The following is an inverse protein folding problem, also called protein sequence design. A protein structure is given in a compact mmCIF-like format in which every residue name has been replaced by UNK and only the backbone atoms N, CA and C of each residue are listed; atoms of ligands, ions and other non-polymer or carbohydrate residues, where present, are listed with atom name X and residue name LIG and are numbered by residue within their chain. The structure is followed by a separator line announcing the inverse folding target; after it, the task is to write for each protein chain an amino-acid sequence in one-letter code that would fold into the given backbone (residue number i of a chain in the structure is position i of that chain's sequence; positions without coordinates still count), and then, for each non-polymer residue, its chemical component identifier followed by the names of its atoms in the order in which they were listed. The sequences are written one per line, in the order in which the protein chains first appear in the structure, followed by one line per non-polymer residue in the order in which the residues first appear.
data_IF_433462644074
#
_entry.id   IF_433462644074
#
_cell.length_a   1.000
_cell.length_b   1.000
_cell.length_c   1.000
_cell.angle_alpha   90.00
_cell.angle_beta   90.00
_cell.angle_gamma   90.00
#
_symmetry.space_group_name_H-M   'P 1'
#
loop_
_entity.id
_entity.type
_entity.pdbx_description
1 polymer ?
#
# COMPACT_ATOMS: atom_id res chain seq x y z
N UNK A 1 10.31 6.46 -7.46
CA UNK A 1 9.66 7.54 -8.08
C UNK A 1 9.18 8.83 -7.51
N UNK A 2 8.99 9.49 -8.85
CA UNK A 2 8.81 11.18 -8.25
C UNK A 2 7.73 11.09 -7.37
N UNK A 3 7.55 11.96 -6.90
CA UNK A 3 5.96 12.38 -5.75
C UNK A 3 5.31 12.54 -6.83
N UNK A 4 5.30 13.45 -8.04
CA UNK A 4 4.53 13.72 -9.36
C UNK A 4 3.57 13.04 -9.43
N UNK A 5 3.70 11.66 -9.52
CA UNK A 5 2.73 10.34 -9.96
C UNK A 5 1.32 10.52 -8.80
N UNK A 6 1.67 10.33 -7.20
CA UNK A 6 0.96 10.48 -5.82
C UNK A 6 0.17 12.06 -6.37
N UNK A 7 0.62 12.87 -6.88
CA UNK A 7 -0.24 13.75 -7.25
C UNK A 7 -1.79 13.87 -8.16
N UNK A 8 -1.61 12.99 -8.65
CA UNK A 8 -2.63 12.58 -9.12
C UNK A 8 -4.15 12.77 -8.10
N UNK A 9 -3.37 12.56 -7.07
CA UNK A 9 -4.77 12.44 -6.30
C UNK A 9 -5.13 14.18 -5.42
N UNK A 10 -6.38 14.67 -5.64
CA UNK A 10 -6.57 15.58 -5.21
C UNK A 10 -6.69 15.64 -3.38
N UNK A 11 -7.18 14.66 -2.98
CA UNK A 11 -6.94 14.58 -1.99
C UNK A 11 -6.68 12.82 -1.27
N UNK A 12 -6.36 12.45 0.20
CA UNK A 12 -5.91 11.22 0.89
C UNK A 12 -6.91 10.52 0.57
N UNK A 13 -7.98 10.86 1.00
CA UNK A 13 -9.13 9.79 0.86
C UNK A 13 -9.60 9.32 -0.55
N UNK A 14 -9.21 9.73 -1.72
CA UNK A 14 -9.25 9.43 -2.86
C UNK A 14 -8.36 8.63 -3.06
N UNK A 15 -6.91 8.51 -2.45
CA UNK A 15 -5.84 7.61 -2.78
C UNK A 15 -6.19 6.62 -2.03
N UNK A 16 -6.76 7.06 -0.60
CA UNK A 16 -7.15 5.72 0.84
C UNK A 16 -8.00 4.70 0.17
N UNK A 17 -9.01 4.98 -1.18
CA UNK A 17 -10.39 4.15 -1.81
C UNK A 17 -9.55 3.29 -2.83
N UNK A 18 -8.23 3.56 -3.30
CA UNK A 18 -7.62 2.77 -4.40
C UNK A 18 -6.94 1.13 -4.30
N UNK A 19 -6.87 0.17 -4.88
CA UNK A 19 -6.63 -1.05 -4.55
C UNK A 19 -5.53 -0.94 -4.76
N UNK A 20 -4.47 -1.80 -4.00
CA UNK A 20 -3.35 -2.28 -3.94
C UNK A 20 -2.96 -3.63 -4.72
N UNK A 21 -2.48 -3.30 -5.84
CA UNK A 21 -2.01 -5.31 -6.18
C UNK A 21 -0.27 -4.72 -6.66
N UNK A 22 0.10 -6.25 -6.52
CA UNK A 22 1.50 -6.67 -6.45
C UNK A 22 1.70 -6.52 -8.38
N UNK A 23 3.20 -6.71 -8.41
CA UNK A 23 3.23 -6.65 -9.90
C UNK A 23 3.25 -7.82 -11.14
N UNK A 24 2.81 -9.02 -9.94
CA UNK A 24 1.84 -9.80 -10.69
C UNK A 24 0.37 -9.96 -10.97
N UNK A 25 -0.28 -8.69 -10.57
CA UNK A 25 -1.93 -8.54 -10.61
C UNK A 25 -2.45 -8.86 -9.47
N UNK A 26 -2.08 -9.53 -8.50
CA UNK A 26 -2.43 -9.95 -6.96
C UNK A 26 -2.89 -8.83 -6.16
N UNK A 27 -4.00 -8.92 -6.11
CA UNK A 27 -4.91 -7.70 -5.15
C UNK A 27 -4.55 -8.08 -3.41
N UNK A 28 -3.50 -7.64 -3.25
CA UNK A 28 -2.68 -7.33 -1.77
C UNK A 28 -3.74 -6.45 -1.23
N UNK A 29 -4.30 -5.48 -1.02
CA UNK A 29 -5.13 -4.57 -0.06
C UNK A 29 -5.66 -2.89 -0.35
N UNK A 30 -5.72 -2.57 0.32
CA UNK A 30 -6.09 -0.98 0.34
C UNK A 30 -5.20 0.05 1.25
N UNK A 31 -5.33 0.90 0.76
CA UNK A 31 -4.09 2.03 1.44
C UNK A 31 -5.19 2.20 2.85
N UNK A 32 -4.99 2.17 4.13
CA UNK A 32 -4.71 2.51 5.56
C UNK A 32 -4.99 3.55 5.63
N UNK A 33 -3.83 3.80 5.90
CA UNK A 33 -2.68 5.20 6.53
C UNK A 33 -1.61 5.43 5.48
N UNK A 34 -1.45 6.70 6.10
CA UNK A 34 -0.20 7.10 5.10
C UNK A 34 0.61 7.52 6.33
N UNK A 35 2.05 7.50 6.61
CA UNK A 35 3.59 8.07 7.34
C UNK A 35 3.57 8.87 6.37
N UNK A 36 3.72 10.48 7.31
CA UNK A 36 4.63 11.52 6.32
C UNK A 36 5.89 11.63 7.24
N UNK A 37 6.88 11.99 6.19
CA UNK A 37 8.25 12.51 7.24
C UNK A 37 8.06 13.91 7.44
N UNK A 38 9.24 14.28 8.13
CA UNK A 38 9.21 16.02 8.71
C UNK A 38 9.11 17.00 7.67
N UNK A 39 9.18 16.79 6.50
CA UNK A 39 8.96 17.88 5.58
C UNK A 39 7.31 17.71 5.29
N UNK A 40 6.78 16.79 5.77
CA UNK A 40 5.14 16.22 5.18
C UNK A 40 5.44 15.59 3.89
N UNK A 41 5.78 15.01 3.51
CA UNK A 41 6.42 14.38 2.22
C UNK A 41 5.36 12.62 2.75
N UNK A 42 5.05 12.08 1.59
CA UNK A 42 4.87 10.91 2.17
C UNK A 42 5.85 9.70 1.97
N UNK A 43 5.65 9.06 2.95
CA UNK A 43 7.11 8.56 3.14
C UNK A 43 6.52 6.95 3.04
N UNK A 44 5.47 6.46 3.54
CA UNK A 44 5.35 4.60 3.29
C UNK A 44 3.38 5.19 3.48
N UNK A 45 3.06 3.98 3.44
CA UNK A 45 1.51 3.34 3.18
C UNK A 45 1.49 2.42 3.85
N UNK A 46 0.77 2.36 4.89
CA UNK A 46 -0.21 1.37 5.90
C UNK A 46 -1.30 0.69 5.24
N UNK A 47 -0.87 -0.52 5.20
CA UNK A 47 -2.18 -1.49 3.97
C UNK A 47 -2.90 -1.79 4.98
N UNK A 48 -4.26 -1.84 4.61
CA UNK A 48 -5.36 -2.67 5.40
C UNK A 48 -5.87 -4.27 4.60
N UNK A 49 -6.72 -4.80 5.23
CA UNK A 49 -7.40 -5.73 3.84
C UNK A 49 -7.23 -6.60 4.85
N UNK A 50 -8.67 -7.57 4.73
CA UNK A 50 -8.92 -9.05 5.01
C UNK A 50 -8.32 -10.19 4.22
N UNK A 51 -7.78 -9.96 3.09
CA UNK A 51 -7.08 -10.67 2.39
C UNK A 51 -5.58 -10.82 3.66
N UNK A 52 -4.78 -9.43 3.54
CA UNK A 52 -3.57 -9.70 4.57
C UNK A 52 -3.89 -10.48 5.49
N UNK A 53 -4.80 -10.03 6.64
CA UNK A 53 -5.49 -10.89 7.99
C UNK A 53 -5.57 -12.36 7.69
N UNK A 54 -6.29 -13.04 6.55
CA UNK A 54 -6.15 -14.36 6.58
C UNK A 54 -4.93 -14.72 5.82
N UNK A 55 -4.12 -14.24 5.34
CA UNK A 55 -2.47 -15.15 5.19
C UNK A 55 -2.16 -15.07 6.27
N UNK A 56 -1.62 -14.26 7.14
CA UNK A 56 -1.36 -14.12 8.17
C UNK A 56 -1.77 -15.14 9.35
N UNK A 57 -3.28 -15.59 9.51
CA UNK A 57 -3.73 -16.51 10.12
C UNK A 57 -3.20 -17.85 10.00
N UNK A 58 -3.34 -18.04 8.22
CA UNK A 58 -2.34 -19.04 8.11
C UNK A 58 -1.19 -19.68 8.05
N UNK A 59 -0.64 -18.82 8.33
CA UNK A 59 0.78 -18.50 8.21
C UNK A 59 1.22 -18.71 9.89
N UNK A 60 0.43 -18.85 10.63
CA UNK A 60 0.40 -19.09 12.19
C UNK A 60 1.08 -18.15 12.73
N UNK A 61 1.93 -16.58 12.33
CA UNK A 61 2.75 -16.26 12.80
C UNK A 61 3.08 -15.27 13.19
N UNK A 62 1.95 -14.18 13.25
CA UNK A 62 1.69 -13.17 14.34
C UNK A 62 0.97 -12.16 14.97
N UNK A 63 0.52 -11.57 15.53
CA UNK A 63 -0.28 -10.60 16.26
C UNK A 63 -0.81 -9.63 15.11
N UNK A 64 -2.06 -9.27 15.03
CA UNK A 64 -2.34 -7.78 14.38
C UNK A 64 -1.38 -6.38 14.00
N UNK A 65 -0.50 -6.88 12.74
CA UNK A 65 0.30 -5.93 12.24
C UNK A 65 0.14 -5.36 10.85
N UNK A 66 -0.62 -4.42 10.89
CA UNK A 66 -0.59 -3.74 9.29
C UNK A 66 1.04 -3.49 9.00
N UNK A 67 0.67 -3.93 7.62
CA UNK A 67 2.11 -4.09 7.04
C UNK A 67 2.51 -2.50 6.21
N UNK A 68 3.63 -2.15 5.86
CA UNK A 68 4.02 -0.55 6.29
C UNK A 68 4.90 -0.85 4.53
N UNK A 69 4.11 -0.27 3.69
CA UNK A 69 4.90 -0.05 2.24
C UNK A 69 5.57 1.30 2.00
N UNK A 70 7.02 1.34 1.85
CA UNK A 70 7.67 2.58 1.24
C UNK A 70 7.76 2.95 0.48
N UNK A 71 7.08 4.53 -0.04
CA UNK A 71 6.60 4.81 -1.51
C UNK A 71 8.02 4.65 -2.26
N UNK A 72 9.23 4.14 -2.18
CA UNK A 72 10.18 3.45 -3.12
C UNK A 72 9.22 2.24 -3.98
N UNK A 73 8.52 1.39 -3.35
CA UNK A 73 8.00 0.32 -3.83
C UNK A 73 6.75 0.65 -4.65
N UNK A 74 6.29 1.52 -4.93
CA UNK A 74 5.58 2.23 -6.00
C UNK A 74 6.06 2.32 -7.13
N UNK A 75 4.78 1.12 -8.25
CA UNK A 75 5.72 0.84 -9.74
C UNK A 75 4.70 1.89 -10.68
N UNK A 76 3.87 2.16 -9.68
CA UNK A 76 2.75 2.62 -10.79
C UNK A 76 1.53 3.05 -10.51
N UNK A 77 0.61 4.63 -10.50
CA UNK A 77 -0.51 4.94 -10.09
C UNK A 77 -1.72 5.07 -10.93
N UNK A 78 -2.41 4.15 -11.00
CA UNK A 78 -3.68 4.62 -11.88
C UNK A 78 -4.47 5.18 -11.07
N UNK A 79 -5.86 5.25 -12.07
CA UNK A 79 -7.12 5.80 -11.61
C UNK A 79 -7.96 4.71 -10.63
N UNK A 80 -7.62 3.18 -10.99
CA UNK A 80 -7.80 2.27 -10.23
C UNK A 80 -7.58 2.03 -8.94
N UNK A 81 -6.02 1.85 -9.52
CA UNK A 81 -5.03 0.93 -8.51
C UNK A 81 -3.32 1.65 -8.06
N UNK A 82 -2.96 1.12 -7.24
CA UNK A 82 -1.49 1.73 -7.16
C UNK A 82 -0.88 -0.07 -7.26
N UNK A 83 0.11 -0.24 -7.95
CA UNK A 83 1.10 -1.36 -8.05
C UNK A 83 2.15 -1.16 -7.43
N UNK A 84 2.69 -2.29 -6.62
CA UNK A 84 4.15 -2.32 -5.76
C UNK A 84 4.70 -3.25 -6.20
N UNK A 85 5.84 -3.14 -5.98
CA UNK A 85 7.05 -4.60 -6.29
C UNK A 85 7.21 -5.99 -5.48
N UNK A 86 6.68 -5.33 -4.38
CA UNK A 86 6.41 -6.78 -2.85
C UNK A 86 5.48 -7.51 -3.49
N UNK A 87 5.32 -8.73 -3.15
CA UNK A 87 4.22 -9.82 -3.06
C UNK A 87 4.07 -9.85 -1.14
N UNK A 88 2.86 -10.44 -1.18
CA UNK A 88 2.41 -11.01 0.09
C UNK A 88 3.51 -11.32 1.09
N UNK A 89 4.34 -12.40 0.58
CA UNK A 89 5.18 -12.96 1.43
C UNK A 89 6.12 -12.34 2.26
N UNK A 90 6.05 -11.23 1.21
CA UNK A 90 7.65 -10.11 1.46
C UNK A 90 7.07 -8.96 2.64
N UNK A 91 5.64 -8.90 2.85
CA UNK A 91 4.95 -8.00 3.70
C UNK A 91 4.73 -8.26 5.13
#
# INVERSE_FOLDING_TARGET
MDMCELKRFENVSDMRKKVLVCADGEKIGHINDIIFDKNLNIKSFIIAGSFWEEFREKLGIIDDIDPIVPVDHILEVTDKEITIDLHKDQL
#
